data_IF_843910034374
#
_entry.id   IF_843910034374
#
_cell.length_a   1.000
_cell.length_b   1.000
_cell.length_c   1.000
_cell.angle_alpha   90.00
_cell.angle_beta   90.00
_cell.angle_gamma   90.00
#
_symmetry.space_group_name_H-M   'P 1'
#
loop_
_entity.id
_entity.type
_entity.pdbx_description
1 polymer ?
#
# COMPACT_ATOMS: atom_id res chain seq x y z
N UNK A 1 20.57 -14.86 20.33
CA UNK A 1 20.36 -14.03 20.87
C UNK A 1 19.55 -13.20 20.90
N UNK A 2 18.69 -13.31 21.83
CA UNK A 2 17.18 -12.93 21.75
C UNK A 2 17.30 -11.56 22.36
N UNK A 3 17.02 -10.31 21.42
CA UNK A 3 16.97 -9.24 21.70
C UNK A 3 15.40 -8.52 22.22
N UNK A 4 15.47 -8.19 23.44
CA UNK A 4 14.21 -7.43 24.12
C UNK A 4 14.23 -5.86 23.62
N UNK A 5 13.11 -5.84 23.12
CA UNK A 5 12.80 -4.92 22.87
C UNK A 5 11.35 -4.25 23.88
N UNK A 6 11.95 -4.22 24.75
CA UNK A 6 11.40 -2.81 26.09
C UNK A 6 9.99 -2.10 25.46
N UNK A 7 8.50 -2.62 25.66
CA UNK A 7 7.74 -1.53 25.37
C UNK A 7 7.28 -0.61 27.05
N UNK A 8 8.11 0.68 25.83
CA UNK A 8 7.70 2.00 26.74
C UNK A 8 6.55 2.43 26.53
N UNK A 9 5.73 2.26 27.40
CA UNK A 9 4.25 2.63 27.83
C UNK A 9 4.30 3.89 28.36
N UNK A 10 4.49 4.89 27.90
CA UNK A 10 4.14 6.51 27.67
C UNK A 10 2.50 6.72 28.18
N UNK A 11 1.77 6.50 29.34
CA UNK A 11 0.91 7.34 29.54
C UNK A 11 1.08 9.09 29.70
N UNK A 12 0.22 9.94 28.72
CA UNK A 12 0.21 11.45 29.43
C UNK A 12 -1.29 11.23 28.43
N UNK A 13 -1.84 11.74 29.88
CA UNK A 13 -2.96 13.00 29.89
C UNK A 13 -4.24 13.40 29.00
N UNK A 14 -5.12 13.46 29.49
CA UNK A 14 -5.72 14.17 29.21
C UNK A 14 -5.78 15.73 29.18
N UNK A 15 -6.48 16.41 28.24
CA UNK A 15 -7.11 17.87 27.85
C UNK A 15 -8.35 17.88 27.24
N UNK A 16 -9.07 17.99 28.23
CA UNK A 16 -10.19 18.68 27.64
C UNK A 16 -10.59 20.55 27.56
N UNK A 17 -10.67 20.66 25.84
CA UNK A 17 -10.92 21.68 25.67
C UNK A 17 -11.86 21.84 25.03
N UNK A 18 -13.28 22.30 25.38
CA UNK A 18 -14.82 22.16 24.69
C UNK A 18 -14.17 23.90 24.14
N UNK A 19 -14.38 24.37 22.67
CA UNK A 19 -15.06 25.75 22.32
C UNK A 19 -16.12 25.31 21.48
N UNK A 20 -17.44 26.01 21.57
CA UNK A 20 -18.39 26.15 20.56
C UNK A 20 -17.91 26.79 19.69
N UNK A 21 -18.19 26.87 18.40
CA UNK A 21 -18.29 27.84 17.88
C UNK A 21 -18.96 27.56 16.33
N UNK A 22 -20.68 27.98 16.50
CA UNK A 22 -21.47 28.27 15.30
C UNK A 22 -20.92 29.26 14.54
N UNK A 23 -21.05 28.62 13.16
CA UNK A 23 -21.23 29.29 12.15
C UNK A 23 -21.57 29.07 11.51
N UNK A 24 -22.86 29.26 11.05
CA UNK A 24 -23.80 29.28 9.32
C UNK A 24 -23.15 29.80 8.45
N UNK A 25 -23.26 29.43 7.47
CA UNK A 25 -23.31 29.63 6.49
C UNK A 25 -23.13 29.30 4.67
N UNK A 26 -24.04 29.06 3.46
CA UNK A 26 -23.39 29.40 1.76
C UNK A 26 -22.78 28.23 1.43
N UNK A 27 -23.57 27.42 1.22
CA UNK A 27 -23.87 27.10 -0.34
C UNK A 27 -23.12 27.41 -1.36
N UNK A 28 -22.91 25.97 -2.14
CA UNK A 28 -22.32 25.95 -3.65
C UNK A 28 -22.06 25.53 -4.07
N UNK A 29 -22.04 24.22 -4.93
CA UNK A 29 -21.53 23.60 -5.49
C UNK A 29 -20.31 22.94 -5.61
N UNK A 30 -19.87 22.00 -4.74
CA UNK A 30 -19.00 21.47 -4.82
C UNK A 30 -19.05 20.20 -5.46
N UNK A 31 -17.77 20.13 -6.77
CA UNK A 31 -17.89 19.17 -7.48
C UNK A 31 -17.31 17.80 -6.50
N UNK A 32 -17.61 16.27 -6.62
CA UNK A 32 -17.21 15.12 -5.68
C UNK A 32 -15.62 15.48 -5.98
N UNK A 33 -14.62 15.79 -5.54
CA UNK A 33 -13.40 14.99 -5.75
C UNK A 33 -13.34 13.89 -5.22
N UNK A 34 -13.20 12.91 -6.30
CA UNK A 34 -13.03 11.40 -6.06
C UNK A 34 -12.13 11.26 -4.75
N UNK A 35 -12.38 11.36 -3.58
CA UNK A 35 -11.55 11.37 -2.51
C UNK A 35 -11.01 9.69 -2.90
N UNK A 36 -9.78 9.43 -2.87
CA UNK A 36 -9.18 8.40 -2.55
C UNK A 36 -9.09 7.79 -1.69
N UNK A 37 -9.88 7.18 -0.88
CA UNK A 37 -9.76 7.22 0.57
C UNK A 37 -8.88 5.99 1.07
N UNK A 38 -7.31 6.83 1.44
CA UNK A 38 -6.48 6.14 1.95
C UNK A 38 -6.91 5.65 3.57
N UNK A 39 -7.18 4.57 3.64
CA UNK A 39 -6.77 3.85 5.03
C UNK A 39 -5.82 3.65 5.42
N UNK A 40 -4.83 5.18 5.91
CA UNK A 40 -3.80 4.58 6.22
C UNK A 40 -3.43 3.69 7.55
N UNK A 41 -2.56 3.00 7.66
CA UNK A 41 -1.57 2.37 8.43
C UNK A 41 0.20 2.81 8.56
N UNK A 42 0.46 3.57 9.33
CA UNK A 42 1.62 4.33 9.79
C UNK A 42 2.84 3.94 9.15
N UNK A 43 3.10 4.48 8.56
CA UNK A 43 4.98 4.55 7.85
C UNK A 43 4.46 6.10 7.02
N UNK A 44 5.30 6.65 6.79
CA UNK A 44 5.38 8.01 6.12
C UNK A 44 5.41 8.13 4.40
N UNK A 45 5.16 6.93 3.96
CA UNK A 45 4.82 7.00 2.15
C UNK A 45 3.97 6.93 1.79
N UNK A 46 3.04 7.05 0.82
CA UNK A 46 2.38 6.64 -0.41
C UNK A 46 1.95 5.23 -0.20
N UNK A 47 0.91 5.22 -0.31
CA UNK A 47 0.01 3.69 -1.49
C UNK A 47 -0.02 3.74 -2.52
N UNK A 48 0.43 2.56 -3.23
CA UNK A 48 -0.08 2.41 -4.49
C UNK A 48 -0.93 1.15 -4.93
N UNK A 49 -1.87 1.32 -5.36
CA UNK A 49 -2.43 0.04 -5.77
C UNK A 49 -2.61 -0.30 -6.76
N UNK A 50 -2.06 -1.73 -6.60
CA UNK A 50 -2.16 -3.06 -7.51
C UNK A 50 -2.97 -4.06 -7.45
N UNK A 51 -3.66 -4.20 -8.53
CA UNK A 51 -4.97 -5.27 -8.54
C UNK A 51 -4.57 -6.12 -9.75
N UNK A 52 -4.09 -7.88 -8.71
CA UNK A 52 -4.63 -9.13 -9.45
C UNK A 52 -5.52 -9.39 -9.52
N UNK A 53 -6.14 -9.94 -11.11
CA UNK A 53 -7.03 -10.30 -11.46
C UNK A 53 -6.56 -11.56 -11.97
N UNK A 54 -7.72 -12.63 -12.90
CA UNK A 54 -7.07 -13.60 -13.61
C UNK A 54 -6.31 -12.91 -14.93
N UNK A 55 -5.04 -13.58 -14.75
CA UNK A 55 -4.03 -13.61 -15.32
C UNK A 55 -3.27 -12.37 -15.82
N UNK A 56 -3.58 -11.35 -15.00
CA UNK A 56 -3.20 -9.92 -15.17
C UNK A 56 -2.98 -9.28 -13.53
N UNK A 57 -1.62 -8.57 -13.45
CA UNK A 57 -1.47 -7.36 -12.50
C UNK A 57 -2.38 -5.71 -13.67
N UNK A 58 -2.68 -4.90 -12.30
CA UNK A 58 -3.07 -3.73 -13.39
C UNK A 58 -2.64 -2.83 -12.19
N UNK A 59 -1.97 -2.09 -12.46
CA UNK A 59 -1.10 -1.18 -13.67
C UNK A 59 -0.14 -2.36 -13.85
N UNK A 60 0.23 -2.76 -14.83
CA UNK A 60 1.58 -4.46 -15.04
C UNK A 60 2.70 -3.29 -14.82
N UNK A 61 2.40 -1.83 -15.19
CA UNK A 61 3.76 -1.25 -14.64
C UNK A 61 3.95 -0.41 -13.26
N UNK A 62 4.29 -0.59 -11.93
CA UNK A 62 4.17 -0.02 -10.85
C UNK A 62 5.27 1.08 -10.38
N UNK A 63 4.84 2.63 -10.22
CA UNK A 63 5.77 3.26 -9.65
C UNK A 63 5.70 3.92 -8.97
N UNK A 64 6.44 3.64 -7.78
CA UNK A 64 6.66 4.02 -6.69
C UNK A 64 7.62 4.81 -6.02
N UNK A 65 7.95 5.18 -4.56
CA UNK A 65 9.07 6.13 -4.03
C UNK A 65 9.47 4.98 -2.85
N UNK A 66 10.57 4.77 -3.20
CA UNK A 66 11.28 4.06 -1.45
C UNK A 66 10.24 4.55 0.12
N UNK A 67 10.06 3.57 0.46
CA UNK A 67 9.60 3.78 1.55
C UNK A 67 7.93 3.82 1.64
N UNK A 68 7.47 3.81 -0.13
CA UNK A 68 6.18 3.52 -0.04
C UNK A 68 5.94 2.31 0.27
N UNK A 69 4.25 2.12 0.08
CA UNK A 69 3.52 0.92 0.27
C UNK A 69 2.87 0.71 -0.82
N UNK A 70 2.89 -0.74 -1.52
CA UNK A 70 2.41 -1.30 -2.23
C UNK A 70 0.48 -2.02 -2.02
N UNK A 71 -0.25 -1.77 -2.21
CA UNK A 71 -1.69 -2.48 -1.70
C UNK A 71 -2.26 -3.16 -3.32
N UNK A 72 -1.51 -4.75 -2.65
CA UNK A 72 -1.67 -5.60 -3.76
C UNK A 72 -3.60 -6.16 -3.43
N UNK A 73 -4.38 -6.13 -4.36
CA UNK A 73 -5.48 -6.37 -4.28
C UNK A 73 -5.93 -7.43 -5.47
N UNK A 74 -6.36 -8.92 -4.60
CA UNK A 74 -6.88 -9.89 -5.58
C UNK A 74 -8.52 -9.71 -5.96
N UNK A 75 -8.63 -9.44 -7.30
CA UNK A 75 -10.11 -9.43 -7.33
C UNK A 75 -10.50 -10.39 -8.28
N UNK A 76 -9.43 -11.18 -8.82
CA UNK A 76 -9.85 -12.84 -9.83
C UNK A 76 -10.55 -14.09 -8.62
N UNK A 77 -10.74 -14.80 -8.86
CA UNK A 77 -11.39 -15.76 -8.67
C UNK A 77 -9.87 -17.56 -7.77
N UNK A 78 -8.92 -16.94 -8.08
CA UNK A 78 -7.46 -17.72 -8.32
C UNK A 78 -6.85 -17.21 -7.00
N UNK A 79 -5.51 -17.68 -6.50
CA UNK A 79 -5.06 -17.23 -5.65
C UNK A 79 -3.67 -16.60 -6.82
N UNK A 80 -3.00 -15.46 -6.33
CA UNK A 80 -2.25 -14.73 -6.79
C UNK A 80 -1.24 -14.81 -6.16
N UNK A 81 0.37 -14.20 -6.69
CA UNK A 81 1.39 -14.51 -5.89
C UNK A 81 2.11 -13.05 -6.73
N UNK A 82 2.71 -11.82 -6.01
CA UNK A 82 3.55 -10.69 -5.99
C UNK A 82 5.02 -11.14 -5.67
N UNK A 83 5.96 -11.77 -6.86
CA UNK A 83 7.51 -12.25 -6.88
C UNK A 83 8.15 -11.36 -7.46
N UNK A 84 9.19 -10.36 -6.85
CA UNK A 84 10.23 -9.43 -7.07
C UNK A 84 11.28 -10.00 -6.87
N UNK A 85 12.14 -10.87 -6.67
CA UNK A 85 13.10 -11.33 -6.12
C UNK A 85 14.43 -10.58 -5.66
N UNK A 86 14.56 -10.01 -6.88
CA UNK A 86 15.47 -8.82 -6.73
C UNK A 86 15.05 -7.55 -6.01
N UNK A 87 13.88 -7.16 -5.75
CA UNK A 87 13.15 -6.45 -4.44
C UNK A 87 13.46 -6.65 -3.05
N UNK A 88 13.32 -8.09 -3.18
CA UNK A 88 12.93 -9.00 -2.16
C UNK A 88 11.56 -9.08 -1.49
N UNK A 89 10.60 -9.05 -2.35
CA UNK A 89 9.46 -9.11 -2.38
C UNK A 89 8.76 -10.38 -2.77
N UNK A 90 7.97 -11.14 -2.29
CA UNK A 90 7.54 -12.20 -1.92
C UNK A 90 6.13 -12.52 -1.09
N UNK A 91 5.09 -12.47 -1.85
CA UNK A 91 3.84 -12.44 -1.35
C UNK A 91 2.40 -13.19 -2.02
N UNK A 92 2.14 -14.07 -1.25
CA UNK A 92 0.50 -14.57 -1.69
C UNK A 92 -0.53 -13.94 -1.42
N UNK A 93 -1.43 -13.58 -2.25
CA UNK A 93 -2.77 -13.21 -2.31
C UNK A 93 -4.07 -13.80 -2.31
N UNK A 94 -4.33 -14.45 -1.47
CA UNK A 94 -5.86 -15.09 -1.78
C UNK A 94 -7.22 -14.64 -2.57
N UNK A 95 -7.98 -15.21 -3.12
CA UNK A 95 -9.23 -14.37 -4.03
C UNK A 95 -9.55 -13.50 -3.21
N UNK A 96 -9.88 -12.09 -3.02
CA UNK A 96 -10.82 -11.12 -2.45
C UNK A 96 -9.85 -10.53 -1.24
N UNK A 97 -8.65 -11.09 -1.26
CA UNK A 97 -7.64 -9.98 -0.05
C UNK A 97 -7.13 -9.56 -0.42
N UNK A 98 -6.50 -8.30 0.25
CA UNK A 98 -5.27 -7.17 0.19
C UNK A 98 -4.38 -7.41 0.90
N UNK A 99 -3.35 -7.30 0.20
CA UNK A 99 -1.87 -7.31 0.90
C UNK A 99 -1.23 -5.92 0.69
N UNK A 100 -0.76 -5.39 2.00
CA UNK A 100 0.08 -4.27 1.85
C UNK A 100 1.71 -4.48 1.80
N UNK A 101 2.61 -4.51 1.26
CA UNK A 101 4.12 -4.61 0.69
C UNK A 101 4.75 -3.75 0.92
N UNK A 102 5.41 -3.53 2.37
CA UNK A 102 6.00 -2.20 2.26
C UNK A 102 7.82 -2.25 1.75
N UNK A 103 7.95 -1.07 1.46
CA UNK A 103 8.93 -0.74 0.54
C UNK A 103 10.53 -0.20 1.26
N UNK A 104 9.81 -0.13 2.41
CA UNK A 104 10.72 0.70 3.09
C UNK A 104 12.63 0.06 2.96
N UNK A 105 12.74 -0.81 2.55
CA UNK A 105 13.73 -1.74 2.58
C UNK A 105 14.26 -1.90 0.98
N UNK A 106 13.70 -1.40 0.06
CA UNK A 106 13.63 -1.98 -1.37
C UNK A 106 14.39 -0.36 -1.98
N UNK A 107 15.65 -0.66 -2.67
CA UNK A 107 16.62 0.45 -2.94
C UNK A 107 16.06 1.05 -4.67
N UNK A 108 16.16 2.31 -4.93
CA UNK A 108 15.54 2.59 -6.39
C UNK A 108 16.54 2.00 -7.05
N UNK A 109 15.34 1.50 -7.81
CA UNK A 109 15.77 0.96 -9.10
C UNK A 109 14.32 0.27 -9.82
N UNK A 110 14.74 -0.24 -11.31
CA UNK A 110 13.96 -1.17 -11.64
C UNK A 110 13.36 -2.72 -11.51
N UNK A 111 12.68 -3.47 -11.14
CA UNK A 111 12.53 -4.54 -10.52
C UNK A 111 11.49 -5.65 -11.56
N UNK A 112 11.82 -6.52 -12.08
CA UNK A 112 10.86 -7.16 -12.87
C UNK A 112 9.95 -7.95 -11.95
N UNK A 113 8.63 -8.26 -11.52
CA UNK A 113 8.11 -9.05 -10.89
C UNK A 113 6.88 -10.01 -11.48
N UNK A 114 6.33 -10.80 -11.04
CA UNK A 114 6.09 -12.05 -11.32
C UNK A 114 4.86 -13.13 -10.89
N UNK A 115 3.58 -13.24 -11.35
CA UNK A 115 2.92 -14.37 -10.38
C UNK A 115 3.56 -15.47 -10.69
N UNK A 116 3.98 -16.19 -9.29
CA UNK A 116 5.03 -17.90 -9.64
C UNK A 116 3.49 -18.51 -9.97
N UNK A 117 2.59 -18.58 -10.06
CA UNK A 117 1.69 -19.52 -10.80
C UNK A 117 1.20 -19.59 -11.99
N UNK A 118 1.21 -18.19 -12.63
CA UNK A 118 1.45 -17.59 -14.09
C UNK A 118 2.45 -16.89 -14.10
N UNK A 119 3.89 -17.56 -14.54
CA UNK A 119 4.82 -16.82 -14.78
C UNK A 119 5.13 -16.23 -16.21
N UNK A 120 4.50 -16.52 -16.87
CA UNK A 120 4.31 -16.40 -18.54
C UNK A 120 3.45 -15.12 -18.98
N UNK A 121 2.32 -15.37 -17.86
CA UNK A 121 1.29 -14.20 -18.45
C UNK A 121 1.02 -13.59 -17.28
N UNK A 122 1.61 -13.45 -16.44
CA UNK A 122 1.18 -12.53 -15.12
C UNK A 122 2.71 -11.90 -14.45
N UNK A 123 3.08 -11.04 -15.21
CA UNK A 123 4.16 -10.37 -15.35
C UNK A 123 4.29 -8.54 -15.27
N UNK A 124 5.62 -7.86 -14.92
CA UNK A 124 4.84 -6.38 -14.96
C UNK A 124 6.40 -6.07 -14.16
N UNK A 125 5.98 -4.58 -14.28
CA UNK A 125 7.98 -3.69 -13.72
C UNK A 125 7.48 -2.75 -12.74
N UNK A 126 7.74 -2.65 -11.50
CA UNK A 126 8.16 -1.98 -10.33
C UNK A 126 9.54 -1.14 -10.49
N UNK A 127 8.87 -0.12 -11.07
CA UNK A 127 9.79 1.43 -11.13
C UNK A 127 9.90 2.10 -9.27
N UNK A 128 11.00 1.77 -9.00
CA UNK A 128 10.99 2.57 -7.39
C UNK A 128 12.16 3.95 -7.47
N UNK A 129 11.37 4.63 -7.40
CA UNK A 129 12.48 5.90 -7.15
C UNK A 129 13.14 6.39 -6.04
N UNK A 130 13.69 7.58 -5.85
CA UNK A 130 14.26 7.74 -4.74
C UNK A 130 13.12 8.28 -3.58
N UNK A 131 13.09 8.16 -2.02
CA UNK A 131 11.84 8.61 -1.84
C UNK A 131 11.77 10.71 -1.01
#
# INVERSE_FOLDING_TARGET
MKGDRMIRRMLATVGIVALLATACGGDDGGTPAASGDNGGGGGGGNSVTVTAADFSFDPETVTAAAGDTIDLSNEGDSPHHLQAEEAGIDEDVDPGEKVSVDLDEVEPGTYDFICKFHPDDMKGTLDITEG
#
